data_IF_862409269871
#
_entry.id   IF_862409269871
#
_cell.length_a   1.000
_cell.length_b   1.000
_cell.length_c   1.000
_cell.angle_alpha   90.00
_cell.angle_beta   90.00
_cell.angle_gamma   90.00
#
_symmetry.space_group_name_H-M   'P 1'
#
loop_
_entity.id
_entity.type
_entity.pdbx_description
1 polymer ?
#
# COMPACT_ATOMS: atom_id res chain seq x y z
N UNK A 1 4.39 -4.30 -12.60
CA UNK A 1 5.71 -3.55 -12.05
C UNK A 1 5.67 -2.40 -12.33
N UNK A 2 6.33 -1.55 -11.50
CA UNK A 2 6.37 -0.28 -11.99
C UNK A 2 7.44 0.27 -13.09
N UNK A 3 8.33 -1.02 -13.47
CA UNK A 3 9.07 -0.50 -14.09
C UNK A 3 8.90 -1.10 -15.51
N UNK A 4 7.39 -1.43 -15.66
CA UNK A 4 6.93 -1.61 -16.77
C UNK A 4 6.01 -0.54 -17.15
N UNK A 5 5.75 0.55 -16.31
CA UNK A 5 4.97 1.93 -17.11
C UNK A 5 6.23 2.90 -17.30
N UNK A 6 7.02 2.71 -18.35
CA UNK A 6 7.92 3.81 -18.64
C UNK A 6 7.72 5.00 -19.47
N UNK A 7 6.08 5.66 -19.46
CA UNK A 7 5.61 6.31 -20.02
C UNK A 7 4.37 5.94 -21.26
N UNK A 8 3.88 6.71 -21.69
CA UNK A 8 2.44 6.49 -22.75
C UNK A 8 1.89 7.98 -23.39
N UNK A 9 1.32 7.90 -23.72
CA UNK A 9 0.52 9.05 -24.42
C UNK A 9 -1.18 9.12 -23.87
N UNK A 10 -1.09 9.94 -23.07
CA UNK A 10 -2.85 10.58 -22.61
C UNK A 10 -3.29 11.44 -23.39
N UNK A 11 -4.45 11.28 -23.85
CA UNK A 11 -5.10 12.23 -24.13
C UNK A 11 -6.60 12.61 -22.92
N UNK A 12 -6.05 14.47 -23.20
CA UNK A 12 -7.05 14.91 -22.27
C UNK A 12 -8.05 15.83 -23.18
N UNK A 13 -9.47 15.95 -23.00
CA UNK A 13 -10.34 17.50 -23.73
C UNK A 13 -10.06 18.18 -23.03
N UNK A 14 -9.58 19.16 -23.60
CA UNK A 14 -9.95 20.88 -23.52
C UNK A 14 -10.96 21.32 -23.68
N UNK A 15 -12.20 21.71 -23.25
CA UNK A 15 -13.17 22.46 -23.67
C UNK A 15 -13.12 23.92 -23.22
N UNK A 16 -13.52 24.58 -24.24
CA UNK A 16 -13.69 26.27 -24.08
C UNK A 16 -14.51 26.60 -24.82
N UNK A 17 -15.70 27.00 -24.55
CA UNK A 17 -17.18 28.06 -24.44
C UNK A 17 -16.79 29.07 -23.88
N UNK A 18 -17.27 30.12 -25.38
CA UNK A 18 -17.11 31.82 -25.01
C UNK A 18 -18.95 32.22 -25.66
N UNK A 19 -19.48 32.98 -25.14
CA UNK A 19 -21.02 33.37 -25.78
C UNK A 19 -20.88 34.99 -25.83
N UNK A 20 -20.47 35.43 -26.64
CA UNK A 20 -20.41 36.51 -27.20
C UNK A 20 -21.29 37.64 -27.58
N UNK A 21 -21.62 38.66 -27.22
CA UNK A 21 -22.97 39.78 -27.79
C UNK A 21 -22.44 40.37 -28.93
N UNK A 22 -23.03 40.06 -30.07
CA UNK A 22 -22.39 40.72 -31.54
C UNK A 22 -23.10 41.45 -31.76
N UNK A 23 -22.93 43.27 -31.66
CA UNK A 23 -23.43 44.44 -32.25
C UNK A 23 -24.36 44.60 -33.58
N UNK A 24 -25.36 44.59 -33.93
CA UNK A 24 -25.50 44.76 -35.39
C UNK A 24 -24.75 45.62 -36.33
N UNK A 25 -24.38 45.17 -37.39
CA UNK A 25 -23.08 45.85 -38.11
C UNK A 25 -21.90 45.59 -37.86
N UNK A 26 -21.64 44.99 -36.94
CA UNK A 26 -19.90 44.63 -36.48
C UNK A 26 -19.65 43.57 -36.51
N UNK A 27 -18.73 43.25 -36.15
CA UNK A 27 -17.76 41.65 -36.21
C UNK A 27 -16.80 41.95 -34.93
N UNK A 28 -16.60 40.59 -34.02
CA UNK A 28 -15.95 40.46 -32.99
C UNK A 28 -14.74 39.41 -33.01
N UNK A 29 -13.75 39.75 -32.64
CA UNK A 29 -12.13 38.73 -33.39
C UNK A 29 -12.55 37.89 -32.13
N UNK A 30 -12.48 36.76 -32.11
CA UNK A 30 -12.26 35.62 -31.23
C UNK A 30 -11.15 34.23 -31.44
N UNK A 31 -10.46 34.10 -30.33
CA UNK A 31 -9.02 33.71 -30.48
C UNK A 31 -9.32 32.75 -29.03
N UNK A 32 -9.00 31.72 -29.68
CA UNK A 32 -8.05 30.15 -28.61
C UNK A 32 -7.26 29.78 -28.87
N UNK A 33 -6.44 29.94 -27.54
CA UNK A 33 -5.09 29.58 -27.79
C UNK A 33 -4.39 28.06 -27.01
N UNK A 34 -4.54 27.16 -27.17
CA UNK A 34 -3.79 25.84 -26.88
C UNK A 34 -2.77 25.98 -26.55
N UNK A 35 -1.72 25.81 -25.42
CA UNK A 35 -0.20 25.67 -24.87
C UNK A 35 0.12 24.32 -24.55
N UNK A 36 1.03 24.18 -25.17
CA UNK A 36 1.98 22.92 -25.07
C UNK A 36 2.92 22.98 -24.18
N UNK A 37 3.30 22.47 -22.37
CA UNK A 37 4.72 22.88 -21.95
C UNK A 37 5.01 20.78 -21.21
N UNK A 38 6.14 21.08 -21.36
CA UNK A 38 7.00 19.76 -20.93
C UNK A 38 7.83 20.22 -19.65
N UNK A 39 7.69 19.56 -18.81
CA UNK A 39 8.52 19.30 -17.25
C UNK A 39 9.26 18.04 -17.41
N UNK A 40 10.11 18.52 -16.87
CA UNK A 40 11.39 17.28 -16.21
C UNK A 40 11.43 17.44 -14.99
N UNK A 41 11.29 16.55 -14.08
CA UNK A 41 12.90 16.13 -13.00
C UNK A 41 12.86 15.28 -12.43
N UNK A 42 13.94 15.28 -11.60
CA UNK A 42 14.05 13.92 -10.82
C UNK A 42 13.03 13.03 -9.83
N UNK A 43 12.52 12.18 -9.68
CA UNK A 43 11.54 11.81 -8.68
C UNK A 43 12.23 10.81 -8.16
N UNK A 44 11.82 10.78 -6.59
CA UNK A 44 12.16 9.51 -6.05
C UNK A 44 10.62 8.91 -4.87
N UNK A 45 10.71 7.69 -5.04
CA UNK A 45 9.56 7.01 -4.11
C UNK A 45 10.40 6.01 -3.68
N UNK A 46 9.51 5.95 -1.95
CA UNK A 46 10.03 5.25 -1.15
C UNK A 46 8.48 4.14 -1.19
N UNK A 47 9.15 2.76 -1.45
CA UNK A 47 8.45 1.60 -1.21
C UNK A 47 8.57 0.99 0.05
N UNK A 48 7.67 0.25 0.66
CA UNK A 48 7.48 -0.47 1.56
C UNK A 48 8.04 -1.81 2.24
N UNK A 49 8.71 -2.41 2.40
CA UNK A 49 9.52 -3.82 2.37
C UNK A 49 8.74 -4.87 3.16
N UNK A 50 8.10 -5.41 2.99
CA UNK A 50 7.56 -6.87 3.69
C UNK A 50 8.30 -7.77 3.63
N UNK A 51 7.91 -8.92 4.37
CA UNK A 51 8.50 -9.90 4.46
C UNK A 51 8.15 -11.09 5.27
N UNK A 52 8.01 -12.43 4.91
CA UNK A 52 7.58 -13.39 6.09
C UNK A 52 8.65 -13.67 6.87
N UNK A 53 8.36 -14.05 7.80
CA UNK A 53 9.71 -14.69 9.00
C UNK A 53 8.86 -15.97 9.69
N UNK A 54 10.03 -16.86 8.91
CA UNK A 54 9.88 -18.13 9.71
C UNK A 54 10.55 -18.70 10.70
N UNK A 55 10.22 -18.82 11.69
CA UNK A 55 10.73 -19.49 13.09
C UNK A 55 10.69 -20.57 13.25
N UNK A 56 11.71 -21.83 12.86
CA UNK A 56 11.83 -22.81 12.87
C UNK A 56 12.89 -23.40 14.24
N UNK A 57 12.33 -24.46 15.01
CA UNK A 57 13.17 -24.84 16.20
C UNK A 57 12.51 -25.49 16.81
N UNK A 58 13.12 -26.23 18.16
CA UNK A 58 12.52 -26.77 19.04
C UNK A 58 11.80 -25.55 20.03
N UNK A 59 10.62 -25.45 20.60
CA UNK A 59 10.37 -25.62 21.85
C UNK A 59 11.12 -25.52 23.48
N UNK A 60 11.46 -24.89 24.35
CA UNK A 60 12.28 -25.33 25.28
C UNK A 60 11.18 -26.00 26.32
N UNK A 61 11.77 -27.06 27.08
CA UNK A 61 10.91 -27.61 28.25
C UNK A 61 11.00 -26.40 29.22
N UNK A 62 9.84 -26.40 29.88
CA UNK A 62 9.90 -25.38 30.76
C UNK A 62 9.70 -24.31 30.83
N UNK A 63 10.07 -23.10 29.90
CA UNK A 63 9.98 -22.11 29.28
C UNK A 63 9.99 -21.53 27.74
N UNK A 64 8.85 -21.90 27.49
CA UNK A 64 7.96 -21.51 25.97
C UNK A 64 7.37 -20.99 25.97
N UNK A 65 6.31 -20.05 25.14
CA UNK A 65 5.47 -19.31 24.81
C UNK A 65 4.06 -19.40 24.53
N UNK A 66 4.53 -20.54 23.89
CA UNK A 66 3.25 -20.91 23.01
C UNK A 66 2.22 -21.32 23.53
N UNK A 67 1.12 -21.47 23.44
CA UNK A 67 -0.10 -21.19 24.73
C UNK A 67 -0.86 -22.44 24.68
N UNK A 68 -0.07 -23.65 24.81
CA UNK A 68 -0.40 -24.86 25.29
C UNK A 68 0.46 -24.83 26.21
N UNK A 69 2.08 -24.43 26.38
CA UNK A 69 3.52 -24.60 27.26
C UNK A 69 3.47 -26.29 26.94
N UNK A 70 4.04 -26.51 25.82
CA UNK A 70 4.04 -27.81 25.62
C UNK A 70 5.57 -28.40 26.67
N UNK A 71 5.74 -29.50 27.20
CA UNK A 71 6.78 -29.76 27.71
C UNK A 71 7.52 -31.12 27.43
N UNK A 72 7.43 -31.36 25.57
CA UNK A 72 8.11 -32.71 25.27
C UNK A 72 9.25 -31.90 24.09
N UNK A 73 9.58 -31.01 24.04
CA UNK A 73 10.27 -30.02 23.12
C UNK A 73 10.15 -30.40 21.50
N UNK A 74 8.36 -30.19 21.16
CA UNK A 74 8.23 -30.36 20.15
C UNK A 74 9.22 -29.42 19.42
N UNK A 75 9.20 -29.99 17.69
CA UNK A 75 9.86 -28.95 16.84
C UNK A 75 8.70 -28.63 16.07
N UNK A 76 9.15 -27.26 16.20
CA UNK A 76 7.57 -26.17 15.97
C UNK A 76 7.95 -25.38 14.46
N UNK A 77 7.09 -24.89 13.85
CA UNK A 77 7.52 -23.16 12.58
C UNK A 77 6.80 -22.83 12.95
N UNK A 78 6.46 -21.86 12.78
CA UNK A 78 5.58 -20.29 12.87
C UNK A 78 6.58 -19.00 11.84
N UNK A 79 5.12 -18.87 11.06
CA UNK A 79 5.54 -17.32 10.42
C UNK A 79 4.90 -16.08 11.20
N UNK A 80 5.40 -15.38 11.04
CA UNK A 80 5.07 -13.71 11.09
C UNK A 80 5.19 -13.16 9.68
N UNK A 81 3.71 -12.07 9.39
CA UNK A 81 3.90 -11.57 8.54
C UNK A 81 3.97 -9.97 8.71
N UNK A 82 5.48 -9.85 8.59
CA UNK A 82 6.45 -8.19 9.08
C UNK A 82 5.93 -7.57 7.74
N UNK A 83 5.06 -6.30 8.34
CA UNK A 83 4.40 -5.38 6.94
C UNK A 83 2.76 -5.34 7.13
N UNK A 84 1.75 -5.36 6.26
CA UNK A 84 0.77 -5.35 6.43
C UNK A 84 -0.02 -6.52 7.40
N UNK A 85 -1.25 -6.44 7.91
CA UNK A 85 -1.78 -7.21 8.29
C UNK A 85 -2.30 -7.95 7.37
N UNK A 86 -2.14 -9.50 7.69
CA UNK A 86 -2.82 -11.45 7.02
C UNK A 86 -3.74 -11.56 7.60
N UNK A 87 -3.00 -11.92 8.73
CA UNK A 87 -4.16 -12.58 9.54
C UNK A 87 -4.08 -12.60 11.48
N UNK A 88 -4.55 -13.12 11.97
CA UNK A 88 -4.55 -12.75 13.44
C UNK A 88 -3.52 -14.10 13.85
N UNK A 89 -2.71 -15.35 12.96
CA UNK A 89 -1.73 -16.27 13.29
C UNK A 89 -0.37 -15.30 13.28
N UNK A 90 -0.18 -14.93 12.04
CA UNK A 90 1.15 -13.87 11.55
C UNK A 90 1.07 -12.42 11.98
N UNK A 91 -0.13 -12.22 12.94
CA UNK A 91 0.12 -10.61 12.96
C UNK A 91 0.79 -10.82 14.55
N UNK A 92 2.19 -10.07 14.99
CA UNK A 92 2.92 -9.57 15.97
C UNK A 92 1.73 -8.84 17.03
N UNK A 93 1.36 -7.46 16.43
CA UNK A 93 0.85 -6.66 16.73
C UNK A 93 -0.67 -6.90 17.44
N UNK A 94 -1.38 -7.78 16.73
CA UNK A 94 -3.04 -8.18 16.50
C UNK A 94 -2.29 -8.60 17.83
N UNK A 95 -2.09 -9.75 17.99
CA UNK A 95 -1.28 -10.82 19.06
C UNK A 95 -1.38 -9.78 20.78
N UNK A 96 -0.09 -9.15 20.47
CA UNK A 96 0.51 -8.05 21.56
C UNK A 96 -0.99 -7.49 22.04
N UNK A 97 -1.59 -6.72 21.26
CA UNK A 97 -2.82 -5.58 21.43
C UNK A 97 -3.91 -6.17 22.26
N UNK A 98 -4.29 -7.52 21.71
CA UNK A 98 -5.11 -8.55 22.67
C UNK A 98 -4.80 -9.56 23.28
N UNK A 99 -3.64 -9.08 24.17
CA UNK A 99 -2.88 -10.04 25.38
C UNK A 99 -3.82 -10.36 26.65
N UNK A 100 -4.55 -9.29 26.64
CA UNK A 100 -5.68 -9.71 27.80
C UNK A 100 -7.03 -10.05 27.59
N UNK A 101 -7.41 -9.98 26.37
CA UNK A 101 -8.50 -10.94 26.14
C UNK A 101 -8.12 -12.80 25.88
N UNK A 102 -8.29 -13.37 26.58
CA UNK A 102 -8.28 -15.20 26.90
C UNK A 102 -8.95 -15.36 25.49
N UNK A 103 -9.95 -15.62 25.42
CA UNK A 103 -10.32 -15.92 24.12
C UNK A 103 -9.65 -15.72 22.43
N UNK A 104 -8.71 -14.86 22.74
CA UNK A 104 -7.81 -14.62 21.30
C UNK A 104 -6.21 -15.12 21.63
N UNK A 105 -5.81 -15.80 22.77
CA UNK A 105 -4.85 -16.25 22.77
C UNK A 105 -4.69 -17.52 22.55
N UNK A 106 -4.60 -18.07 21.25
CA UNK A 106 -4.53 -19.40 20.38
C UNK A 106 -2.73 -19.91 19.77
N UNK A 107 -1.75 -18.74 19.68
CA UNK A 107 -0.51 -18.82 19.51
C UNK A 107 0.08 -18.08 20.58
#
# INVERSE_FOLDING_TARGET
SWASQKGGSTTETVSVEARPTVPPHSSLPVRVALYKSNISYPYEFKAEVNYDLTMKGFLRWGGNAWYTHPENRPTWEHTFAVGPFRDKASSIRYQWDKRYIPGEVKW
#
